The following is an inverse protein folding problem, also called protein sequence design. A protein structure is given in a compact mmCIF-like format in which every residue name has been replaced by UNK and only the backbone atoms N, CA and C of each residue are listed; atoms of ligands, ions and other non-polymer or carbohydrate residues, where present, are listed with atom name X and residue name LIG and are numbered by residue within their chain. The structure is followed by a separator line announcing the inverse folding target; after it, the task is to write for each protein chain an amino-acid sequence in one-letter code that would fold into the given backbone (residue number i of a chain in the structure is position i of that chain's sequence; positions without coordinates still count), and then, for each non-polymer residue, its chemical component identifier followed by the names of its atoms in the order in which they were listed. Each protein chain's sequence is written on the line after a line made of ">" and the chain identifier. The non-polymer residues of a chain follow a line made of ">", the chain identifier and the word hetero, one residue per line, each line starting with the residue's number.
data_IF_653782077669
#
_entry.id   IF_653782077669
#
_cell.length_a   1.000
_cell.length_b   1.000
_cell.length_c   1.000
_cell.angle_alpha   90.00
_cell.angle_beta   90.00
_cell.angle_gamma   90.00
#
_symmetry.space_group_name_H-M   'P 1'
#
loop_
_entity.id
_entity.type
_entity.pdbx_description
1 polymer ?
#
# COMPACT_ATOMS: atom_id res chain seq x y z
N UNK A 1 -20.95 -1.99 2.49
CA UNK A 1 -20.84 -1.42 4.02
C UNK A 1 -19.45 -2.27 3.97
N UNK A 2 -18.46 -1.99 4.41
CA UNK A 2 -17.48 -2.90 4.42
C UNK A 2 -16.98 -3.29 6.21
N UNK A 3 -17.43 -4.80 5.87
CA UNK A 3 -17.56 -5.53 7.24
C UNK A 3 -15.87 -4.90 7.92
N UNK A 4 -16.06 -4.38 8.99
CA UNK A 4 -14.88 -4.12 10.06
C UNK A 4 -14.32 -5.54 10.15
N UNK A 5 -13.65 -5.62 9.48
CA UNK A 5 -12.39 -6.94 9.34
C UNK A 5 -11.76 -6.88 10.97
N UNK A 6 -12.75 -7.56 12.13
CA UNK A 6 -12.39 -6.91 13.50
C UNK A 6 -10.48 -7.81 13.64
N UNK A 7 -9.90 -7.20 14.15
CA UNK A 7 -8.40 -7.90 14.07
C UNK A 7 -8.81 -8.80 15.52
N UNK A 8 -8.21 -10.11 15.21
CA UNK A 8 -8.04 -11.10 16.22
C UNK A 8 -6.92 -11.32 16.87
N UNK A 9 -7.21 -11.47 17.98
CA UNK A 9 -5.92 -11.47 18.70
C UNK A 9 -6.00 -12.92 19.43
N UNK A 10 -4.97 -13.46 19.46
CA UNK A 10 -4.51 -14.78 20.77
C UNK A 10 -3.91 -14.16 21.45
N UNK A 11 -4.07 -14.71 23.16
CA UNK A 11 -3.54 -14.85 24.43
C UNK A 11 -2.64 -15.64 24.67
N UNK A 12 -1.29 -15.71 24.76
CA UNK A 12 -0.31 -16.48 25.17
C UNK A 12 0.49 -16.16 26.32
N UNK A 13 0.99 -17.79 27.28
CA UNK A 13 1.62 -17.67 28.58
C UNK A 13 3.04 -17.18 27.93
N UNK A 14 4.05 -16.88 28.78
CA UNK A 14 5.10 -16.47 28.96
C UNK A 14 6.16 -17.79 28.21
N UNK A 15 5.13 -18.91 28.78
CA UNK A 15 5.73 -20.58 28.46
C UNK A 15 5.80 -20.82 27.16
N UNK A 16 4.24 -20.67 26.30
CA UNK A 16 3.86 -20.86 25.09
C UNK A 16 4.94 -20.24 24.38
N UNK A 17 5.21 -18.91 24.62
CA UNK A 17 5.82 -17.89 23.65
C UNK A 17 7.51 -17.96 23.80
N UNK A 18 7.93 -19.10 24.69
CA UNK A 18 9.24 -19.16 24.98
C UNK A 18 10.02 -19.40 23.31
N UNK A 19 9.56 -20.62 23.28
CA UNK A 19 10.46 -21.00 21.64
C UNK A 19 10.01 -20.00 20.17
N UNK A 20 9.40 -19.65 20.50
CA UNK A 20 8.60 -18.45 19.52
C UNK A 20 9.46 -16.91 19.37
N UNK A 21 9.70 -16.88 20.34
CA UNK A 21 10.08 -15.29 20.92
C UNK A 21 10.69 -14.46 20.14
N UNK A 22 11.94 -15.28 19.72
CA UNK A 22 12.28 -14.15 18.99
C UNK A 22 11.75 -14.04 17.44
N UNK A 23 11.03 -15.19 16.85
CA UNK A 23 10.04 -14.88 15.64
C UNK A 23 9.12 -13.59 16.29
N UNK A 24 8.48 -13.81 16.96
CA UNK A 24 7.87 -12.96 17.65
C UNK A 24 7.95 -11.41 17.47
N UNK A 25 9.19 -11.44 17.83
CA UNK A 25 10.07 -10.11 18.10
C UNK A 25 10.76 -9.40 16.48
N UNK A 26 10.81 -10.65 15.90
CA UNK A 26 11.51 -10.09 14.60
C UNK A 26 9.83 -9.69 13.37
N UNK A 27 8.72 -10.59 13.73
CA UNK A 27 7.82 -9.81 13.39
C UNK A 27 7.10 -8.20 13.88
N UNK A 28 7.40 -8.34 15.26
CA UNK A 28 7.09 -6.40 15.25
C UNK A 28 7.93 -6.00 14.71
N UNK A 29 9.40 -6.17 14.74
CA UNK A 29 10.37 -4.96 14.21
C UNK A 29 9.65 -5.10 12.57
N UNK A 30 9.69 -5.79 11.97
CA UNK A 30 9.56 -5.80 10.68
C UNK A 30 8.26 -5.22 10.13
N UNK A 31 7.27 -5.25 11.19
CA UNK A 31 5.60 -4.80 11.15
C UNK A 31 6.26 -3.25 11.36
N UNK A 32 6.38 -2.33 12.59
CA UNK A 32 7.27 -1.31 12.83
C UNK A 32 7.96 -0.66 11.78
N UNK A 33 8.78 -0.99 10.96
CA UNK A 33 9.77 -0.67 10.28
C UNK A 33 9.03 -0.54 8.64
N UNK A 34 7.51 -1.63 8.34
CA UNK A 34 7.40 -1.60 7.37
C UNK A 34 5.79 -0.07 7.41
N UNK A 35 5.37 -0.02 8.77
CA UNK A 35 4.02 0.86 9.23
C UNK A 35 5.22 2.31 8.87
N UNK A 36 6.20 2.72 9.13
CA UNK A 36 7.02 4.09 9.76
C UNK A 36 7.23 4.25 7.31
N UNK A 37 7.71 3.11 6.61
CA UNK A 37 8.07 3.32 5.25
C UNK A 37 6.31 3.20 4.53
N UNK A 38 5.42 2.94 5.25
CA UNK A 38 4.35 3.01 4.56
C UNK A 38 3.39 4.15 4.47
N UNK A 39 4.32 5.18 5.55
CA UNK A 39 3.32 6.74 5.41
C UNK A 39 3.53 7.48 4.23
N UNK A 40 4.46 7.08 3.89
CA UNK A 40 5.18 7.37 2.40
C UNK A 40 3.26 7.40 1.23
N UNK A 41 2.76 6.80 1.38
CA UNK A 41 1.28 6.14 1.02
C UNK A 41 0.43 8.19 1.11
N UNK A 42 0.55 8.57 2.28
CA UNK A 42 0.53 10.22 2.38
C UNK A 42 0.70 10.87 1.29
N UNK A 43 2.02 10.85 1.06
CA UNK A 43 2.33 11.25 -0.57
C UNK A 43 1.83 11.12 -1.36
N UNK A 44 1.58 9.97 -1.83
CA UNK A 44 1.11 9.74 -2.99
C UNK A 44 -0.50 10.29 -3.27
N UNK A 45 -1.19 10.01 -1.92
CA UNK A 45 -2.40 10.70 -1.90
C UNK A 45 -2.52 12.26 -2.08
N UNK A 46 -1.54 12.66 -1.87
CA UNK A 46 -1.52 14.09 -2.16
C UNK A 46 -1.36 14.39 -3.37
N UNK A 47 -0.15 13.77 -4.32
CA UNK A 47 0.11 13.76 -6.15
C UNK A 47 -1.07 13.27 -6.40
N UNK A 48 -1.71 11.91 -5.85
CA UNK A 48 -2.85 11.62 -6.58
C UNK A 48 -4.14 12.70 -6.75
N UNK A 49 -4.15 13.34 -5.79
CA UNK A 49 -5.57 14.51 -5.45
C UNK A 49 -4.27 15.74 -6.68
N UNK A 50 -3.37 15.78 -6.63
CA UNK A 50 -3.70 16.82 -7.50
C UNK A 50 -3.76 16.43 -9.19
N UNK A 51 -3.25 15.48 -9.28
CA UNK A 51 -3.49 15.04 -10.57
C UNK A 51 -4.75 14.83 -11.16
N UNK A 52 -5.70 14.42 -10.23
CA UNK A 52 -7.28 14.47 -10.28
C UNK A 52 -7.60 15.59 -10.53
N UNK A 53 -7.26 16.67 -9.73
CA UNK A 53 -7.67 17.93 -9.81
C UNK A 53 -6.85 18.49 -11.74
N UNK A 54 -5.94 18.51 -12.09
CA UNK A 54 -5.22 18.64 -13.20
C UNK A 54 -6.07 18.37 -14.57
N UNK A 55 -6.46 16.68 -14.02
CA UNK A 55 -7.30 16.31 -15.56
C UNK A 55 -8.63 16.58 -15.35
N UNK A 56 -9.22 16.90 -14.15
CA UNK A 56 -10.54 17.01 -14.07
C UNK A 56 -10.71 18.39 -14.67
N UNK A 57 -9.90 19.63 -14.72
CA UNK A 57 -9.80 20.81 -15.13
C UNK A 57 -10.03 21.18 -16.65
N UNK A 58 -8.80 20.02 -17.13
CA UNK A 58 -8.60 19.60 -18.51
C UNK A 58 -9.62 19.19 -19.43
N UNK A 59 -10.49 18.05 -18.88
CA UNK A 59 -10.94 16.98 -19.10
C UNK A 59 -11.98 17.70 -20.61
N UNK A 60 -12.88 18.68 -20.15
CA UNK A 60 -13.94 19.09 -21.24
C UNK A 60 -12.95 19.55 -22.64
N UNK A 61 -12.03 19.99 -22.24
CA UNK A 61 -11.39 20.89 -23.33
C UNK A 61 -10.50 20.05 -23.87
N UNK A 62 -10.15 18.78 -23.66
CA UNK A 62 -9.11 18.11 -24.06
C UNK A 62 -9.09 16.78 -23.52
N UNK A 63 -10.00 16.33 -23.57
CA UNK A 63 -10.71 14.43 -23.64
C UNK A 63 -10.41 13.98 -24.49
N UNK A 64 -10.45 14.31 -25.62
CA UNK A 64 -9.71 13.18 -26.99
C UNK A 64 -8.31 13.24 -27.04
N UNK A 65 -7.40 13.79 -26.28
CA UNK A 65 -5.51 13.66 -26.12
C UNK A 65 -5.20 12.81 -25.34
N UNK A 66 -4.67 11.99 -25.40
CA UNK A 66 -4.09 10.31 -25.36
C UNK A 66 -3.73 10.62 -23.84
N UNK A 67 -2.69 12.29 -23.88
CA UNK A 67 -1.99 12.24 -22.49
C UNK A 67 -3.26 12.41 -21.07
N UNK A 68 -4.36 13.11 -21.78
CA UNK A 68 -4.92 13.60 -20.42
C UNK A 68 -5.94 11.89 -20.24
N UNK A 69 -6.77 11.09 -21.34
CA UNK A 69 -7.06 9.76 -20.93
C UNK A 69 -6.31 8.73 -20.24
N UNK A 70 -4.86 8.74 -20.60
CA UNK A 70 -4.19 7.86 -19.76
C UNK A 70 -3.51 8.76 -18.26
N UNK A 71 -3.31 10.08 -18.64
CA UNK A 71 -3.44 10.47 -16.98
C UNK A 71 -4.89 10.05 -15.87
N UNK A 72 -6.25 10.06 -16.59
CA UNK A 72 -7.51 9.72 -16.18
C UNK A 72 -7.58 8.25 -15.58
N UNK A 73 -6.62 7.56 -16.16
CA UNK A 73 -6.56 6.12 -15.97
C UNK A 73 -5.90 5.70 -14.72
N UNK A 74 -4.44 6.59 -14.81
CA UNK A 74 -3.74 6.90 -13.61
C UNK A 74 -4.42 7.11 -12.15
N UNK A 75 -4.93 8.29 -11.98
CA UNK A 75 -5.88 8.81 -10.88
C UNK A 75 -7.13 7.48 -10.57
N UNK A 76 -7.57 6.65 -11.75
CA UNK A 76 -8.63 5.80 -11.42
C UNK A 76 -8.00 4.68 -10.43
N UNK A 77 -6.75 4.31 -11.12
CA UNK A 77 -5.57 2.80 -10.59
C UNK A 77 -5.68 3.60 -8.83
N UNK A 78 -5.43 4.56 -9.27
CA UNK A 78 -4.56 5.11 -7.79
C UNK A 78 -5.79 5.48 -6.39
N UNK A 79 -6.58 5.63 -7.16
CA UNK A 79 -8.08 5.64 -6.14
C UNK A 79 -8.70 4.28 -5.63
N UNK A 80 -8.57 3.36 -6.70
CA UNK A 80 -8.75 2.09 -6.17
C UNK A 80 -8.05 1.41 -5.61
N UNK A 81 -6.64 1.91 -5.32
CA UNK A 81 -5.73 1.70 -4.55
C UNK A 81 -5.84 1.85 -3.19
N UNK A 82 -6.08 3.34 -3.17
CA UNK A 82 -6.23 3.76 -1.78
C UNK A 82 -7.62 3.67 -1.00
N UNK A 83 -8.79 3.11 -2.24
CA UNK A 83 -9.75 2.63 -1.38
C UNK A 83 -9.47 1.01 -0.82
N UNK A 84 -8.51 0.37 -1.05
CA UNK A 84 -8.12 -0.64 -0.73
C UNK A 84 -6.87 -0.73 0.29
N UNK A 85 -6.27 0.32 0.39
CA UNK A 85 -5.41 0.44 1.33
C UNK A 85 -5.45 -0.16 2.98
N UNK A 86 -3.87 -1.03 3.33
CA UNK A 86 -4.38 -1.49 4.72
C UNK A 86 -4.49 -0.18 5.45
N UNK A 87 -5.22 0.12 6.77
CA UNK A 87 -5.56 1.34 7.33
C UNK A 87 -5.56 0.64 9.07
N UNK A 88 -5.17 -0.75 9.23
CA UNK A 88 -4.88 -1.20 10.37
C UNK A 88 -3.97 -1.64 10.48
N UNK A 89 -2.93 -0.60 10.54
CA UNK A 89 -1.52 -1.53 10.41
C UNK A 89 -0.48 -0.90 11.83
N UNK A 90 -1.39 0.14 12.21
CA UNK A 90 -1.19 1.02 13.84
C UNK A 90 -1.59 -0.25 15.10
N UNK A 91 -3.09 -0.42 14.62
CA UNK A 91 -4.36 -1.60 15.63
C UNK A 91 -3.48 -2.94 15.65
N UNK A 92 -2.54 -3.93 14.67
CA UNK A 92 -1.54 -4.65 14.52
C UNK A 92 -0.89 -4.72 14.81
N UNK A 93 0.22 -3.51 14.95
CA UNK A 93 1.33 -3.76 15.74
C UNK A 93 1.09 -3.55 17.27
N UNK A 94 -0.24 -2.70 18.14
CA UNK A 94 -0.79 -2.61 19.33
C UNK A 94 -0.87 -3.38 19.49
N UNK A 95 -1.07 -5.05 18.74
CA UNK A 95 -1.57 -6.31 19.41
C UNK A 95 -0.16 -6.48 19.86
N UNK A 96 1.05 -6.54 20.05
CA UNK A 96 2.39 -7.35 20.40
C UNK A 96 2.86 -6.51 21.52
N UNK A 97 1.52 -6.24 22.48
CA UNK A 97 2.04 -5.53 23.31
C UNK A 97 2.34 -6.74 24.71
N UNK A 98 2.96 -6.43 25.46
CA UNK A 98 3.65 -7.80 26.50
C UNK A 98 2.35 -7.32 27.65
N UNK A 99 2.11 -7.52 28.32
CA UNK A 99 1.54 -7.39 29.83
C UNK A 99 2.20 -8.49 30.40
N UNK A 100 1.95 -8.46 31.79
CA UNK A 100 2.53 -9.01 32.84
C UNK A 100 2.34 -10.12 32.85
N UNK A 101 1.49 -11.09 32.51
CA UNK A 101 0.77 -12.06 32.49
C UNK A 101 0.44 -12.59 31.42
N UNK A 102 -0.41 -12.16 30.18
CA UNK A 102 -0.35 -12.67 28.72
C UNK A 102 0.35 -12.04 28.43
N UNK A 103 0.48 -12.00 26.83
CA UNK A 103 1.13 -11.57 25.67
C UNK A 103 0.21 -11.77 24.55
N UNK A 104 -0.41 -10.70 24.19
CA UNK A 104 -1.56 -10.69 22.73
C UNK A 104 -0.93 -10.62 22.29
N UNK A 105 -1.48 -11.56 21.01
CA UNK A 105 -0.33 -10.88 19.30
C UNK A 105 -1.34 -11.32 18.62
N UNK A 106 -1.67 -10.68 17.60
CA UNK A 106 -2.42 -10.58 16.04
C UNK A 106 -2.44 -12.58 15.56
N UNK A 107 -3.88 -12.58 15.28
CA UNK A 107 -3.65 -14.11 14.66
C UNK A 107 -3.16 -14.18 13.44
N UNK A 108 -2.55 -15.18 13.36
CA UNK A 108 -1.83 -16.33 11.97
C UNK A 108 -3.36 -15.63 11.25
N UNK A 109 -4.71 -15.80 11.32
CA UNK A 109 -5.81 -15.52 10.31
C UNK A 109 -5.55 -13.57 9.94
N UNK A 110 -5.43 -12.96 11.20
CA UNK A 110 -5.23 -11.62 10.97
C UNK A 110 -4.22 -11.32 9.78
N UNK A 111 -2.62 -11.94 10.18
CA UNK A 111 -1.70 -11.68 9.25
C UNK A 111 -1.77 -12.04 7.97
N UNK A 112 -2.38 -13.41 7.82
CA UNK A 112 -2.42 -13.24 6.64
C UNK A 112 -3.25 -12.53 5.75
N UNK A 113 -4.32 -12.42 6.43
CA UNK A 113 -5.33 -11.08 6.11
C UNK A 113 -4.66 -9.81 5.32
N UNK A 114 -3.94 -9.41 6.63
CA UNK A 114 -2.52 -7.86 6.09
C UNK A 114 -2.02 -8.47 4.83
N UNK A 115 -1.57 -10.08 4.84
CA UNK A 115 -0.27 -9.85 3.60
C UNK A 115 -1.61 -10.08 2.24
N UNK A 116 -2.69 -10.74 2.09
CA UNK A 116 -3.23 -11.05 1.40
C UNK A 116 -3.49 -9.65 0.81
N UNK A 117 -4.07 -8.92 1.52
CA UNK A 117 -4.27 -7.19 1.07
C UNK A 117 -3.26 -6.37 0.74
N UNK A 118 -2.09 -6.15 0.98
CA UNK A 118 -0.94 -5.48 0.78
C UNK A 118 -0.69 -6.85 -0.86
N UNK A 119 -0.84 -7.74 -1.25
CA UNK A 119 -0.80 -8.11 -2.52
C UNK A 119 -1.29 -7.69 -3.28
N UNK A 120 -3.01 -7.51 -2.92
CA UNK A 120 -4.08 -7.61 -3.59
C UNK A 120 -3.58 -5.95 -4.19
N UNK A 121 -3.03 -4.94 -3.39
CA UNK A 121 -3.00 -3.16 -3.51
C UNK A 121 -1.79 -3.49 -4.14
N UNK A 122 -0.66 -4.34 -4.21
CA UNK A 122 0.56 -4.16 -4.81
C UNK A 122 0.44 -4.18 -6.16
N UNK A 123 -0.79 -5.38 -6.49
CA UNK A 123 -1.09 -5.48 -8.49
C UNK A 123 -1.67 -3.96 -8.72
N UNK A 124 -1.95 -3.13 -7.92
CA UNK A 124 -2.61 -1.86 -8.30
C UNK A 124 -1.58 -0.80 -8.43
N UNK A 125 -0.88 -0.64 -7.38
CA UNK A 125 0.23 -0.51 -7.58
C UNK A 125 1.63 -0.54 -9.41
N UNK A 126 1.80 -1.78 -9.45
CA UNK A 126 2.65 -2.01 -10.45
C UNK A 126 1.64 -1.53 -11.96
N UNK A 127 0.39 -2.01 -11.78
CA UNK A 127 -0.19 -0.86 -12.72
C UNK A 127 0.13 0.69 -13.15
N UNK A 128 -0.44 0.92 -11.51
CA UNK A 128 -0.09 2.31 -11.42
C UNK A 128 1.27 2.87 -12.10
N UNK A 129 2.36 2.09 -11.68
CA UNK A 129 3.68 2.39 -11.98
C UNK A 129 4.34 2.45 -13.54
N UNK A 130 3.67 1.17 -14.32
CA UNK A 130 3.36 1.32 -15.90
C UNK A 130 2.55 2.20 -16.88
N UNK A 131 1.72 2.35 -15.86
CA UNK A 131 1.00 3.49 -16.41
C UNK A 131 1.47 4.95 -16.33
N UNK A 132 2.03 5.41 -15.34
CA UNK A 132 2.65 6.32 -14.75
C UNK A 132 3.47 6.55 -15.83
N UNK A 133 4.50 6.01 -15.98
CA UNK A 133 5.45 5.98 -17.30
C UNK A 133 5.19 6.30 -18.70
N UNK A 134 4.20 5.54 -18.62
CA UNK A 134 4.04 5.59 -20.33
C UNK A 134 3.02 6.75 -20.42
N UNK A 135 2.66 7.61 -19.59
CA UNK A 135 1.45 8.63 -19.67
C UNK A 135 2.43 9.90 -19.97
N UNK A 136 3.69 9.95 -19.12
CA UNK A 136 5.16 10.35 -19.38
C UNK A 136 5.07 11.06 -20.81
N UNK A 137 5.82 9.52 -21.40
CA UNK A 137 6.11 9.35 -22.54
C UNK A 137 4.84 10.05 -23.53
N UNK A 138 3.72 9.81 -23.52
CA UNK A 138 2.70 10.07 -24.21
C UNK A 138 2.82 12.10 -24.35
N UNK A 139 2.72 11.97 -23.07
CA UNK A 139 2.27 13.64 -23.02
C UNK A 139 3.72 14.56 -23.24
N UNK A 140 5.29 13.99 -23.26
CA UNK A 140 6.03 14.38 -23.83
C UNK A 140 6.04 14.66 -24.99
N UNK A 141 5.29 13.51 -25.99
CA UNK A 141 4.80 13.66 -27.96
C UNK A 141 3.90 14.88 -28.22
N UNK A 142 2.96 14.96 -26.95
CA UNK A 142 1.85 15.88 -26.85
C UNK A 142 2.79 17.88 -26.92
N UNK A 143 3.72 17.90 -26.21
CA UNK A 143 4.59 19.00 -25.72
C UNK A 143 5.19 19.30 -26.88
N UNK A 144 6.00 18.43 -27.53
CA UNK A 144 6.71 18.59 -28.96
C UNK A 144 6.14 19.53 -30.05
N UNK A 145 4.16 18.88 -29.78
CA UNK A 145 3.65 19.49 -30.93
C UNK A 145 3.14 20.76 -30.52
N UNK A 146 3.45 21.76 -29.57
CA UNK A 146 3.26 23.16 -28.93
C UNK A 146 1.92 23.09 -28.11
N UNK A 147 1.08 21.83 -28.25
CA UNK A 147 -0.31 22.35 -27.32
C UNK A 147 -0.25 22.13 -26.17
N UNK A 148 -0.90 23.07 -25.39
CA UNK A 148 -0.92 22.90 -24.17
C UNK A 148 0.01 22.89 -23.10
N UNK A 149 1.36 23.26 -23.64
CA UNK A 149 2.84 22.34 -22.67
C UNK A 149 2.96 22.95 -21.51
N UNK A 150 2.13 23.92 -21.16
CA UNK A 150 2.52 24.49 -19.36
C UNK A 150 1.76 23.12 -18.55
N UNK A 151 0.73 22.65 -19.17
CA UNK A 151 -0.38 21.68 -18.77
C UNK A 151 0.12 20.46 -18.80
N UNK A 152 0.77 20.27 -20.05
CA UNK A 152 1.61 19.04 -19.98
C UNK A 152 2.65 18.70 -19.36
N UNK A 153 3.45 19.19 -18.77
CA UNK A 153 4.51 19.62 -18.30
C UNK A 153 4.51 19.51 -16.59
N UNK A 154 3.15 20.06 -16.04
CA UNK A 154 2.56 20.01 -14.55
C UNK A 154 2.73 18.50 -14.71
N UNK A 155 1.25 17.98 -15.60
CA UNK A 155 0.90 16.61 -15.29
C UNK A 155 2.02 15.61 -15.80
N UNK A 156 3.20 15.56 -16.48
CA UNK A 156 4.20 15.45 -16.60
C UNK A 156 4.59 14.77 -15.20
N UNK A 157 5.38 15.77 -14.52
CA UNK A 157 6.02 16.26 -13.38
C UNK A 157 5.05 15.55 -12.01
N UNK A 158 3.96 15.54 -12.22
CA UNK A 158 2.85 14.96 -11.28
C UNK A 158 3.21 13.09 -12.17
N UNK A 159 3.05 12.87 -13.11
CA UNK A 159 3.23 11.41 -12.95
C UNK A 159 4.17 10.87 -12.74
N UNK A 160 5.68 11.82 -12.68
CA UNK A 160 6.93 11.28 -12.87
C UNK A 160 7.02 11.14 -11.32
N UNK A 161 6.81 11.53 -10.36
CA UNK A 161 6.76 11.56 -8.74
C UNK A 161 5.83 10.81 -8.39
N UNK A 162 4.46 10.48 -9.03
CA UNK A 162 3.46 9.21 -8.83
C UNK A 162 4.47 8.11 -8.96
N UNK A 163 5.08 7.89 -10.18
CA UNK A 163 5.77 6.61 -10.74
C UNK A 163 7.09 6.58 -9.63
N UNK A 164 7.85 7.35 -9.00
CA UNK A 164 8.81 6.78 -8.39
C UNK A 164 8.44 6.69 -6.92
N UNK A 165 7.14 7.14 -6.49
CA UNK A 165 6.47 6.60 -5.06
C UNK A 165 5.89 5.54 -4.85
N UNK A 166 4.99 5.09 -6.14
CA UNK A 166 4.58 3.69 -6.47
C UNK A 166 5.48 2.72 -6.21
N UNK A 167 6.96 3.18 -7.51
CA UNK A 167 7.97 2.08 -7.27
C UNK A 167 7.93 1.67 -6.01
N UNK A 168 8.38 2.55 -4.83
CA UNK A 168 9.06 2.45 -3.44
C UNK A 168 7.86 1.99 -2.49
N UNK A 169 6.82 2.70 -2.81
CA UNK A 169 5.85 1.52 -1.94
C UNK A 169 5.53 0.29 -2.34
N UNK A 170 5.70 0.09 -3.73
CA UNK A 170 5.21 -1.46 -4.33
C UNK A 170 6.38 -2.28 -3.82
N UNK A 171 7.81 -2.26 -3.81
CA UNK A 171 8.84 -2.56 -3.30
C UNK A 171 9.12 -2.56 -1.68
N UNK A 172 8.32 -1.84 -1.21
CA UNK A 172 8.13 -1.72 0.50
C UNK A 172 7.01 -3.22 0.79
N UNK A 173 6.20 -2.80 0.10
CA UNK A 173 4.56 -3.97 0.31
C UNK A 173 5.06 -5.67 0.12
N UNK A 174 6.38 -5.63 -0.81
CA UNK A 174 7.14 -7.24 -1.45
C UNK A 174 7.79 -7.52 -0.34
N UNK A 175 8.39 -6.52 0.22
CA UNK A 175 9.58 -7.08 0.59
C UNK A 175 8.87 -7.22 2.28
N UNK A 176 8.08 -6.75 2.76
CA UNK A 176 7.44 -7.16 3.92
C UNK A 176 6.57 -8.13 3.86
N UNK A 177 5.74 -8.30 2.72
CA UNK A 177 5.20 -9.17 1.95
C UNK A 177 5.98 -11.45 2.50
N UNK A 178 7.34 -10.95 1.69
CA UNK A 178 8.18 -11.86 1.69
C UNK A 178 8.99 -12.10 2.98
N UNK A 179 9.12 -11.31 3.85
CA UNK A 179 9.57 -11.25 5.21
C UNK A 179 8.95 -11.90 6.52
N UNK A 180 7.51 -11.81 6.30
CA UNK A 180 6.53 -12.30 7.34
C UNK A 180 6.07 -13.07 6.98
N UNK A 181 5.71 -13.56 5.58
CA UNK A 181 4.94 -14.76 4.97
C UNK A 181 5.73 -16.01 5.67
N UNK A 182 7.52 -15.53 5.83
CA UNK A 182 8.45 -17.17 6.69
C UNK A 182 8.08 -17.10 7.81
N UNK A 183 8.04 -15.90 8.74
CA UNK A 183 7.59 -15.38 10.28
C UNK A 183 6.19 -16.31 10.31
N UNK A 184 4.80 -16.21 9.97
CA UNK A 184 3.52 -16.27 10.17
C UNK A 184 3.70 -18.11 10.33
N UNK A 185 4.96 -18.73 9.65
CA UNK A 185 4.30 -20.21 9.40
C UNK A 185 4.49 -20.89 11.08
N UNK A 186 5.84 -20.12 12.24
CA UNK A 186 6.10 -20.47 13.47
C UNK A 186 4.97 -19.97 14.07
N UNK A 187 3.88 -19.20 13.96
CA UNK A 187 2.91 -19.04 15.06
C UNK A 187 1.91 -20.38 14.88
N UNK A 188 1.94 -20.88 15.58
CA UNK A 188 1.47 -22.08 15.73
C UNK A 188 -0.39 -22.04 16.22
N UNK A 189 -1.13 -22.25 15.15
CA UNK A 189 -2.39 -22.62 15.17
C UNK A 189 -2.91 -23.36 16.96
N UNK A 190 -3.75 -21.99 17.68
CA UNK A 190 -4.36 -22.72 19.24
C UNK A 190 -5.62 -22.89 18.83
N UNK A 191 -5.89 -23.98 17.19
CA UNK A 191 -7.12 -24.39 17.21
C UNK A 191 -7.11 -26.33 17.60
N UNK A 192 -7.35 -26.71 18.44
CA UNK A 192 -8.21 -27.68 18.85
C UNK A 192 -8.07 -28.48 20.19
N UNK A 193 -9.08 -27.66 20.94
CA UNK A 193 -9.47 -28.14 21.91
C UNK A 193 -9.79 -26.82 22.90
N UNK A 194 -11.44 -26.79 22.77
CA UNK A 194 -12.55 -26.28 23.26
C UNK A 194 -13.66 -26.75 22.59
#
# INVERSE_FOLDING_TARGET
>A
MVKSNKIQSISYTLEELRPIRASVDQCRVQLSNFIEKYKSVDLLELEMRLLSRCVYKNWNARHAELGIQASRRVVRFLERFLAKRERQLEQILSEFKPDAVHISLPSRGTLNQLISNLQESSMLLSKAERLSKTTVDRLRLECSRGNYVHYNILIMSLCSRIYFLVLALDKTQQEFCTNVKSLIKIFKKKTKEQ
#
